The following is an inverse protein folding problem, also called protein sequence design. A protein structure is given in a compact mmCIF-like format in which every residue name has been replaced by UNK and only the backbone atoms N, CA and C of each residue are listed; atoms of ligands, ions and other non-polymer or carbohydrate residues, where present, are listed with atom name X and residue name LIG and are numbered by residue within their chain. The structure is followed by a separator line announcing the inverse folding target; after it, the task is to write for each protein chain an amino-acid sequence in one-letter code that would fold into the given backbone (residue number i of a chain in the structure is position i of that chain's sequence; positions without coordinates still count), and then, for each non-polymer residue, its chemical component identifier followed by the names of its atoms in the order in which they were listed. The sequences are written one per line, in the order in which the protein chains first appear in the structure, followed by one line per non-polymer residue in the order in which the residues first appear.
data_IF_609455227658
#
_entry.id   IF_609455227658
#
_cell.length_a   1.000
_cell.length_b   1.000
_cell.length_c   1.000
_cell.angle_alpha   90.00
_cell.angle_beta   90.00
_cell.angle_gamma   90.00
#
_symmetry.space_group_name_H-M   'P 1'
#
loop_
_entity.id
_entity.type
_entity.pdbx_description
1 polymer ?
#
# COMPACT_ATOMS: atom_id res chain seq x y z
N UNK A 1 -7.78 -11.29 -2.02
CA UNK A 1 -6.44 -11.53 -1.95
C UNK A 1 -6.57 -11.24 -0.28
N UNK A 2 -6.74 -10.34 0.36
CA UNK A 2 -6.72 -9.80 1.36
C UNK A 2 -7.97 -10.39 2.47
N UNK A 3 -8.65 -11.47 1.95
CA UNK A 3 -9.21 -12.09 2.58
C UNK A 3 -10.74 -11.59 3.50
N UNK A 4 -11.18 -10.39 2.84
CA UNK A 4 -12.27 -9.29 2.99
C UNK A 4 -13.61 -9.67 3.50
N UNK A 5 -13.67 -10.72 1.38
CA UNK A 5 -14.43 -11.26 0.61
C UNK A 5 -14.30 -12.17 0.21
N UNK A 6 -15.30 -13.13 0.12
CA UNK A 6 -15.63 -14.25 -0.37
C UNK A 6 -15.35 -13.93 -1.95
N UNK A 7 -14.51 -15.00 -2.80
CA UNK A 7 -14.98 -14.57 -4.28
C UNK A 7 -16.18 -16.06 -4.35
N UNK A 8 -17.29 -15.34 -5.31
CA UNK A 8 -18.44 -16.34 -5.69
C UNK A 8 -18.04 -17.55 -6.69
N UNK A 9 -16.87 -17.91 -7.27
CA UNK A 9 -16.29 -18.52 -8.08
C UNK A 9 -14.88 -18.51 -8.38
N UNK A 10 -14.03 -19.55 -8.76
CA UNK A 10 -12.54 -19.58 -8.43
C UNK A 10 -11.47 -19.83 -6.83
N UNK A 11 -10.74 -19.91 -7.43
CA UNK A 11 -9.42 -20.06 -6.30
C UNK A 11 -8.44 -18.97 -6.60
N UNK A 12 -8.12 -18.98 -5.42
CA UNK A 12 -6.59 -17.39 -5.65
C UNK A 12 -5.78 -18.36 -3.76
N UNK A 13 -4.96 -17.77 -3.74
CA UNK A 13 -3.57 -18.07 -3.20
C UNK A 13 -2.79 -16.92 -2.58
N UNK A 14 -2.63 -16.93 -1.39
CA UNK A 14 -1.47 -15.76 -0.81
C UNK A 14 -0.55 -16.68 -0.24
N UNK A 15 0.79 -16.36 -0.10
CA UNK A 15 2.13 -17.23 0.04
C UNK A 15 1.89 -19.00 0.27
N UNK A 16 0.98 -19.16 -1.27
CA UNK A 16 0.90 -20.48 -0.95
C UNK A 16 -0.46 -21.59 0.04
N UNK A 17 -1.13 -20.33 0.72
CA UNK A 17 -2.41 -20.46 1.40
C UNK A 17 -3.46 -20.06 0.65
N UNK A 18 -4.78 -21.05 1.21
CA UNK A 18 -5.79 -20.69 0.47
C UNK A 18 -6.34 -19.58 0.92
N UNK A 19 -6.98 -18.95 0.08
CA UNK A 19 -7.96 -16.98 0.89
C UNK A 19 -8.99 -17.87 1.63
N UNK A 20 -10.08 -19.22 1.43
CA UNK A 20 -11.08 -19.48 1.50
C UNK A 20 -10.47 -20.52 2.95
N UNK A 21 -9.57 -21.53 3.12
CA UNK A 21 -9.49 -22.07 4.22
C UNK A 21 -8.41 -21.59 5.08
N UNK A 22 -7.55 -20.93 4.74
CA UNK A 22 -6.49 -20.63 5.30
C UNK A 22 -6.64 -18.80 6.04
N UNK A 23 -7.60 -18.30 5.82
CA UNK A 23 -7.67 -16.62 6.09
C UNK A 23 -7.39 -16.05 7.06
N UNK A 24 -7.28 -16.61 8.78
CA UNK A 24 -6.71 -16.18 9.46
C UNK A 24 -5.27 -16.65 9.78
N UNK A 25 -4.14 -17.96 8.87
CA UNK A 25 -2.96 -17.18 8.56
C UNK A 25 -2.83 -16.50 7.80
N UNK A 26 -3.43 -15.92 6.98
CA UNK A 26 -2.95 -15.12 5.82
C UNK A 26 -3.30 -13.74 6.51
N UNK A 27 -4.47 -13.54 7.15
CA UNK A 27 -4.51 -12.11 8.04
C UNK A 27 -3.87 -11.73 8.78
N UNK A 28 -2.90 -12.54 9.41
CA UNK A 28 -1.58 -12.62 10.35
C UNK A 28 -0.20 -11.98 9.50
N UNK A 29 -0.19 -12.57 8.28
CA UNK A 29 0.79 -12.39 7.64
C UNK A 29 1.02 -10.93 6.66
N UNK A 30 -0.41 -10.39 6.07
CA UNK A 30 -0.77 -9.55 5.32
C UNK A 30 -0.84 -7.85 6.12
N UNK A 31 -0.35 -7.23 5.63
CA UNK A 31 -0.93 -5.78 5.99
C UNK A 31 -2.27 -5.02 4.73
N UNK A 32 -2.62 -4.41 4.86
CA UNK A 32 -3.48 -3.80 4.11
C UNK A 32 -3.97 -2.57 4.43
N UNK A 33 -3.98 -1.87 3.52
CA UNK A 33 -4.15 -0.47 3.59
C UNK A 33 -5.32 -0.16 2.19
N UNK A 34 -6.56 0.60 3.15
CA UNK A 34 -7.53 0.50 2.22
C UNK A 34 -7.42 1.92 1.45
N UNK A 35 -8.06 2.53 0.20
CA UNK A 35 -8.26 3.31 -0.51
C UNK A 35 -8.88 4.49 0.12
N UNK A 36 -9.81 4.52 1.41
CA UNK A 36 -10.59 5.53 1.86
C UNK A 36 -9.88 4.97 3.88
N UNK A 37 -9.67 5.72 4.21
CA UNK A 37 -8.73 6.18 5.67
C UNK A 37 -9.23 4.85 6.43
N UNK A 38 -8.72 3.94 6.75
CA UNK A 38 -8.61 3.02 7.69
C UNK A 38 -8.24 3.71 9.32
N UNK A 39 -7.88 4.70 9.24
CA UNK A 39 -7.47 4.97 10.68
C UNK A 39 -8.68 5.75 11.08
N UNK A 40 -8.70 5.67 12.58
CA UNK A 40 -9.41 6.36 13.23
C UNK A 40 -9.26 7.68 13.36
N UNK A 41 -10.32 8.30 12.73
CA UNK A 41 -10.35 10.28 12.68
C UNK A 41 -10.05 10.76 14.06
N UNK A 42 -10.49 10.41 14.84
CA UNK A 42 -10.87 10.71 16.51
C UNK A 42 -9.99 10.59 17.46
N UNK A 43 -8.84 9.14 17.13
CA UNK A 43 -8.07 9.31 17.82
C UNK A 43 -6.39 9.93 17.18
N UNK A 44 -5.74 10.04 18.13
CA UNK A 44 -4.03 10.31 17.83
C UNK A 44 -3.63 9.58 16.96
N UNK A 45 -2.43 9.85 16.40
CA UNK A 45 -1.01 8.82 15.90
C UNK A 45 -1.14 7.92 16.53
N UNK A 46 -0.94 8.14 18.21
CA UNK A 46 -0.20 7.09 19.13
C UNK A 46 -1.04 6.45 19.14
N UNK A 47 -2.76 6.29 19.40
CA UNK A 47 -3.74 5.68 19.64
C UNK A 47 -4.08 4.65 18.54
N UNK A 48 -3.90 5.32 17.38
CA UNK A 48 -3.71 4.70 15.97
C UNK A 48 -2.97 3.74 15.98
N UNK A 49 -2.05 3.67 16.02
CA UNK A 49 -0.71 2.90 16.39
C UNK A 49 -0.87 1.51 17.32
N UNK A 50 -1.26 2.14 18.42
CA UNK A 50 -1.42 1.00 20.28
C UNK A 50 -2.79 0.15 19.50
N UNK A 51 -3.84 0.98 18.60
CA UNK A 51 -4.68 -0.05 18.65
C UNK A 51 -4.40 -0.73 17.71
N UNK A 52 -3.44 -0.78 16.25
CA UNK A 52 -3.37 -2.10 15.72
C UNK A 52 -2.45 -2.85 15.76
N UNK A 53 -1.24 -2.35 16.74
CA UNK A 53 -0.50 -3.24 17.71
C UNK A 53 -1.39 -4.05 18.36
N UNK A 54 -1.91 -3.51 19.56
CA UNK A 54 -2.96 -4.50 19.99
C UNK A 54 -3.43 -5.30 19.37
N UNK A 55 -4.51 -5.63 18.07
CA UNK A 55 -5.08 -5.66 17.11
C UNK A 55 -4.02 -7.25 16.91
N UNK A 56 -3.21 -7.18 17.13
CA UNK A 56 -2.36 -8.27 16.23
C UNK A 56 -1.08 -8.89 17.39
N UNK A 57 -1.70 -8.75 18.51
CA UNK A 57 -0.91 -8.75 19.88
C UNK A 57 0.83 -8.96 19.94
N UNK A 58 1.16 -7.24 19.79
CA UNK A 58 2.65 -6.28 19.61
C UNK A 58 2.24 -5.33 20.29
N UNK A 59 3.54 -4.50 20.06
CA UNK A 59 3.95 -3.29 20.13
C UNK A 59 4.90 -2.96 19.75
N UNK A 60 4.16 -1.25 19.46
CA UNK A 60 4.75 0.09 19.03
C UNK A 60 6.68 -0.20 19.13
N UNK A 61 6.91 -0.70 21.06
CA UNK A 61 7.84 -0.80 20.68
C UNK A 61 8.73 -1.89 20.62
N UNK A 62 8.17 -3.23 20.38
CA UNK A 62 8.63 -4.33 19.49
C UNK A 62 9.16 -4.06 18.12
N UNK A 63 8.18 -3.44 17.49
CA UNK A 63 8.27 -3.36 16.13
C UNK A 63 8.66 -1.66 15.42
N UNK A 64 9.34 -1.12 16.75
CA UNK A 64 10.09 0.56 16.09
C UNK A 64 10.38 0.66 14.99
N UNK A 65 11.15 -0.70 15.08
CA UNK A 65 12.55 -0.47 13.99
C UNK A 65 11.47 -0.99 12.19
N UNK A 66 10.96 -1.63 12.31
CA UNK A 66 9.71 -1.78 10.80
C UNK A 66 9.21 -0.33 10.37
N UNK A 67 8.72 0.36 11.42
CA UNK A 67 8.16 1.63 11.16
C UNK A 67 9.17 2.47 11.49
N UNK A 68 10.48 2.77 11.89
CA UNK A 68 11.08 3.69 12.20
C UNK A 68 10.93 4.80 10.86
N UNK A 69 11.53 4.53 9.61
CA UNK A 69 11.56 5.01 8.53
C UNK A 69 10.83 5.80 8.21
N UNK A 70 9.34 5.55 8.68
CA UNK A 70 8.14 6.22 8.12
C UNK A 70 7.52 6.89 9.28
N UNK A 71 7.85 6.00 10.35
CA UNK A 71 6.63 6.63 11.45
C UNK A 71 7.68 8.21 12.37
N UNK A 72 8.49 8.29 12.43
CA UNK A 72 9.79 9.42 12.20
C UNK A 72 9.18 10.64 12.08
N UNK A 73 8.63 10.65 11.07
CA UNK A 73 8.31 11.63 10.37
C UNK A 73 7.14 12.51 10.64
N UNK A 74 6.13 11.29 11.33
CA UNK A 74 5.14 12.13 12.19
C UNK A 74 5.14 11.63 13.71
N UNK A 75 5.96 11.12 14.11
CA UNK A 75 6.12 10.74 15.76
C UNK A 75 6.41 12.08 16.44
N UNK A 76 7.03 13.60 16.33
CA UNK A 76 6.34 15.05 16.61
C UNK A 76 5.26 15.14 16.58
N UNK A 77 4.03 14.68 16.44
CA UNK A 77 2.59 14.78 15.77
C UNK A 77 1.74 13.68 16.87
N UNK A 78 2.74 12.58 17.35
CA UNK A 78 1.94 11.47 18.39
C UNK A 78 0.56 11.91 18.61
N UNK A 79 0.73 12.98 19.41
CA UNK A 79 -0.83 13.62 20.15
C UNK A 79 -1.76 13.94 19.90
N UNK A 80 -1.49 14.38 18.05
CA UNK A 80 -2.70 15.08 17.42
C UNK A 80 -3.13 14.07 16.98
N UNK A 81 -4.55 13.92 16.82
CA UNK A 81 -6.09 13.19 16.36
C UNK A 81 -5.45 13.23 14.56
N UNK A 82 -5.97 11.79 13.95
CA UNK A 82 -5.61 11.70 12.67
C UNK A 82 -6.24 12.07 11.87
N UNK A 83 -8.10 12.99 12.19
CA UNK A 83 -8.46 13.74 11.26
C UNK A 83 -8.01 15.03 11.16
N UNK A 84 -7.31 15.48 11.91
CA UNK A 84 -6.34 16.83 11.36
C UNK A 84 -4.45 17.01 11.00
N UNK A 85 -4.50 15.35 10.44
CA UNK A 85 -3.17 15.63 9.80
C UNK A 85 -3.80 15.66 8.19
N UNK A 86 -2.39 16.29 7.42
CA UNK A 86 -2.34 16.21 6.16
C UNK A 86 -2.67 14.91 5.78
N UNK A 87 -2.85 15.60 4.23
CA UNK A 87 -2.58 13.69 3.38
C UNK A 87 -2.05 12.97 3.55
N UNK A 88 -0.84 13.37 3.14
CA UNK A 88 0.70 12.46 3.38
C UNK A 88 1.07 12.06 4.57
N UNK A 89 0.92 12.52 5.90
CA UNK A 89 0.61 12.55 7.18
C UNK A 89 -0.05 11.03 7.31
N UNK A 90 -1.67 11.57 7.04
CA UNK A 90 -2.33 10.50 7.02
C UNK A 90 -1.95 8.71 6.18
N UNK A 91 -1.15 8.95 5.36
CA UNK A 91 -0.39 7.67 4.77
C UNK A 91 0.34 7.41 5.43
N UNK A 92 1.33 8.21 5.67
CA UNK A 92 2.59 7.58 6.27
C UNK A 92 2.31 7.08 8.02
N UNK A 93 0.66 7.63 8.54
CA UNK A 93 0.19 6.58 9.62
C UNK A 93 -0.24 5.56 9.17
N UNK A 94 -1.68 5.47 7.91
CA UNK A 94 -1.57 4.03 7.68
C UNK A 94 -0.86 3.35 7.32
N UNK A 95 0.34 3.33 6.90
CA UNK A 95 1.17 2.34 6.11
C UNK A 95 2.02 1.96 7.37
N UNK A 96 2.22 2.99 8.51
CA UNK A 96 2.81 2.79 9.70
C UNK A 96 1.74 1.43 10.75
N UNK A 97 1.07 1.70 10.50
CA UNK A 97 -0.08 0.68 10.77
C UNK A 97 -0.50 -0.14 10.55
N UNK A 98 -0.07 -0.66 9.31
CA UNK A 98 -0.45 -2.30 8.16
C UNK A 98 1.02 -2.52 8.29
N UNK A 99 2.29 -1.60 8.74
CA UNK A 99 3.67 -2.39 8.89
C UNK A 99 3.62 -3.07 10.36
N UNK A 100 2.62 -2.43 11.07
CA UNK A 100 3.26 -2.69 12.44
C UNK A 100 3.64 -4.32 12.97
N UNK A 101 2.88 -4.78 12.74
CA UNK A 101 2.65 -6.65 13.07
C UNK A 101 3.43 -7.56 11.69
N UNK A 102 4.67 -6.61 11.43
CA UNK A 102 5.87 -7.52 10.48
C UNK A 102 5.11 -8.13 9.15
N UNK A 103 4.43 -7.42 8.27
CA UNK A 103 3.46 -8.49 7.27
C UNK A 103 4.65 -8.88 6.41
N UNK A 104 4.70 -10.10 5.78
CA UNK A 104 5.39 -10.81 4.36
C UNK A 104 4.88 -10.42 3.59
N UNK A 105 3.57 -9.83 2.87
CA UNK A 105 3.06 -9.08 2.13
C UNK A 105 1.92 -7.67 2.47
N UNK A 106 1.68 -6.91 1.72
CA UNK A 106 1.63 -5.82 1.91
C UNK A 106 0.22 -5.46 0.62
N UNK A 107 -1.06 -4.87 0.71
CA UNK A 107 -1.69 -4.46 -0.26
C UNK A 107 -2.22 -3.19 0.18
N UNK A 108 -1.92 -2.27 -1.19
CA UNK A 108 -2.17 -1.10 -0.88
C UNK A 108 -3.32 -1.09 -1.75
N UNK A 109 -4.19 -0.35 -1.69
CA UNK A 109 -5.39 0.52 -2.92
C UNK A 109 -5.68 1.50 -2.82
N UNK A 110 -5.66 1.96 -3.55
CA UNK A 110 -5.37 3.60 -4.62
C UNK A 110 -4.82 4.57 -2.93
N UNK A 111 -2.97 4.01 -2.42
CA UNK A 111 -2.43 4.64 -1.67
C UNK A 111 -2.34 5.99 -1.62
N UNK A 112 -2.25 6.29 -3.03
CA UNK A 112 -1.97 7.63 -3.51
C UNK A 112 -2.93 8.89 -3.30
N UNK A 113 -4.14 8.61 -3.71
CA UNK A 113 -5.45 9.15 -3.98
C UNK A 113 -5.46 10.16 -2.99
N UNK A 114 -5.50 11.55 -3.87
CA UNK A 114 -6.08 12.54 -3.11
C UNK A 114 -4.58 13.40 -2.26
N UNK A 115 -3.38 13.12 -3.12
CA UNK A 115 -2.52 13.67 -2.03
C UNK A 115 -1.35 14.43 -2.98
N UNK A 116 -0.92 15.34 -2.53
CA UNK A 116 0.14 16.02 -3.31
C UNK A 116 1.36 14.96 -3.55
N UNK A 117 1.84 15.67 -5.39
CA UNK A 117 2.58 15.04 -6.23
C UNK A 117 4.24 14.96 -4.85
N UNK A 118 4.63 15.64 -3.92
CA UNK A 118 5.80 15.48 -3.46
C UNK A 118 5.49 14.20 -2.70
N UNK A 119 4.58 14.26 -2.07
CA UNK A 119 3.41 13.33 -0.63
C UNK A 119 3.72 12.04 -1.49
N UNK A 120 3.37 11.95 -2.88
CA UNK A 120 3.18 10.65 -3.86
C UNK A 120 4.53 10.38 -3.91
N UNK A 121 5.51 11.46 -4.33
CA UNK A 121 7.35 10.75 -4.68
C UNK A 121 7.89 10.22 -3.52
N UNK A 122 7.72 10.72 -1.95
CA UNK A 122 7.99 10.26 -0.91
C UNK A 122 7.14 8.45 -0.89
N UNK A 123 6.14 8.35 -0.57
CA UNK A 123 5.85 7.30 -0.43
C UNK A 123 6.05 6.33 -1.23
N UNK A 124 6.30 6.81 -2.52
CA UNK A 124 6.48 5.46 -3.88
C UNK A 124 8.27 5.05 -2.92
N UNK A 125 8.97 6.32 -2.38
CA UNK A 125 10.61 5.86 -2.16
C UNK A 125 10.21 4.78 -0.65
N UNK A 126 9.34 5.44 -0.32
CA UNK A 126 9.10 3.94 1.63
C UNK A 126 8.73 2.95 0.63
N UNK A 127 7.95 2.61 -0.71
CA UNK A 127 7.27 1.25 -0.71
C UNK A 127 8.80 1.00 -1.39
N UNK A 128 9.86 1.27 -2.23
CA UNK A 128 10.89 1.06 -2.81
C UNK A 128 11.76 0.02 -1.72
N UNK A 129 11.82 1.38 -0.51
CA UNK A 129 12.75 0.85 0.96
C UNK A 129 11.78 -0.64 1.23
N UNK A 130 10.75 -1.00 2.11
CA UNK A 130 9.74 -2.19 2.18
C UNK A 130 10.41 -3.19 1.64
N UNK A 131 10.29 -2.85 0.09
CA UNK A 131 10.33 -3.77 -1.15
C UNK A 131 12.34 -4.55 -0.62
N UNK A 132 13.13 -3.30 -0.45
CA UNK A 132 14.42 -3.96 -0.55
C UNK A 132 14.84 -4.29 0.55
N UNK A 133 13.72 -4.58 2.12
CA UNK A 133 13.55 -5.09 3.19
C UNK A 133 12.87 -6.82 2.91
N UNK A 134 12.79 -7.11 1.84
CA UNK A 134 11.78 -8.34 1.27
C UNK A 134 10.19 -8.54 1.34
N UNK A 135 9.98 -7.35 1.71
CA UNK A 135 8.31 -7.09 2.01
C UNK A 135 7.61 -7.03 0.18
N UNK A 136 6.38 -8.03 0.17
CA UNK A 136 6.18 -7.95 -1.34
C UNK A 136 4.77 -7.32 -1.23
N UNK A 137 5.34 -6.65 -2.39
CA UNK A 137 4.09 -5.20 -1.99
C UNK A 137 2.86 -5.05 -3.91
N UNK A 138 1.59 -5.76 -2.93
CA UNK A 138 0.31 -5.41 -4.21
C UNK A 138 0.02 -3.95 -4.27
N UNK A 139 -0.01 -3.03 -5.23
CA UNK A 139 -0.47 -1.96 -5.05
C UNK A 139 -1.47 -1.60 -6.62
N UNK A 140 -2.98 -1.42 -5.74
CA UNK A 140 -3.58 -0.45 -6.64
C UNK A 140 -3.54 0.82 -7.19
N UNK A 141 -3.68 0.95 -8.56
CA UNK A 141 -3.29 2.67 -8.71
C UNK A 141 -4.19 3.20 -10.48
N UNK A 142 -4.90 4.19 -10.03
CA UNK A 142 -5.20 4.31 -11.47
C UNK A 142 -4.24 5.16 -12.00
N UNK A 143 -2.77 5.70 -11.77
CA UNK A 143 -1.95 6.29 -11.90
C UNK A 143 -0.92 6.05 -13.13
N UNK A 144 -0.67 5.62 -13.99
CA UNK A 144 -0.12 5.38 -15.12
C UNK A 144 1.24 5.75 -14.57
N UNK A 145 2.11 6.70 -14.15
CA UNK A 145 3.69 7.34 -13.38
C UNK A 145 3.63 6.68 -12.30
N UNK A 146 2.78 5.63 -11.49
CA UNK A 146 2.94 5.20 -10.72
C UNK A 146 3.43 3.68 -10.69
N UNK A 147 2.42 3.17 -11.87
CA UNK A 147 2.57 2.15 -12.23
C UNK A 147 3.91 1.74 -12.75
N UNK A 148 4.52 2.69 -13.23
CA UNK A 148 6.18 2.78 -14.22
C UNK A 148 7.04 2.36 -13.22
N UNK A 149 6.50 2.09 -11.68
CA UNK A 149 7.66 2.25 -10.37
C UNK A 149 7.75 0.91 -9.68
N UNK A 150 6.49 0.06 -11.04
CA UNK A 150 6.17 -1.53 -10.00
C UNK A 150 7.41 -2.39 -11.06
N UNK A 151 7.61 -3.38 -9.95
CA UNK A 151 8.51 -4.69 -11.23
C UNK A 151 7.66 -5.20 -12.68
N UNK A 152 6.14 -5.14 -11.99
CA UNK A 152 5.35 -5.68 -13.02
C UNK A 152 3.81 -5.38 -12.59
N UNK A 153 3.10 -5.23 -13.53
CA UNK A 153 1.67 -4.38 -13.87
C UNK A 153 0.94 -5.66 -14.76
N UNK A 154 -0.42 -5.36 -13.73
CA UNK A 154 -1.29 -5.92 -14.45
C UNK A 154 -2.68 -4.80 -14.85
N UNK A 155 -2.43 -4.88 -15.60
CA UNK A 155 -4.13 -4.22 -16.70
C UNK A 155 -5.39 -4.24 -16.19
N UNK A 156 -5.97 -4.04 -15.47
CA UNK A 156 -7.48 -4.65 -15.15
C UNK A 156 -8.37 -3.35 -16.09
N UNK A 157 -9.51 -4.06 -16.71
CA UNK A 157 -10.47 -3.23 -17.06
C UNK A 157 -12.18 -4.07 -16.93
N UNK A 158 -13.05 -3.26 -16.13
CA UNK A 158 -14.43 -4.47 -15.99
C UNK A 158 -14.16 -6.07 -15.93
N UNK A 159 -13.15 -5.51 -14.90
CA UNK A 159 -13.43 -7.25 -13.90
C UNK A 159 -11.84 -8.14 -13.95
N UNK A 160 -11.93 -7.57 -15.36
CA UNK A 160 -11.21 -8.68 -16.65
C UNK A 160 -9.32 -8.07 -16.63
N UNK A 161 -8.39 -8.76 -16.52
CA UNK A 161 -6.76 -9.21 -16.62
C UNK A 161 -7.18 -8.63 -18.28
N UNK A 162 -6.56 -7.74 -18.83
CA UNK A 162 -6.13 -7.49 -20.34
C UNK A 162 -4.74 -7.63 -20.52
N UNK A 163 -4.09 -7.51 -19.88
CA UNK A 163 -2.68 -7.63 -19.51
C UNK A 163 -1.92 -7.87 -18.26
N UNK A 164 -0.77 -8.83 -18.72
CA UNK A 164 -0.37 -8.96 -17.25
C UNK A 164 1.95 -8.94 -17.87
N UNK A 165 2.79 -7.71 -17.98
CA UNK A 165 4.05 -7.42 -18.08
C UNK A 165 4.92 -6.54 -17.43
N UNK A 166 5.75 -6.79 -17.23
CA UNK A 166 6.70 -5.28 -16.79
C UNK A 166 6.39 -4.23 -17.61
N UNK A 167 6.77 -3.13 -17.12
CA UNK A 167 6.79 -1.48 -17.80
C UNK A 167 6.96 -1.50 -19.13
N UNK A 168 8.34 -2.07 -19.53
CA UNK A 168 8.90 -1.81 -20.11
C UNK A 168 7.96 -3.03 -21.71
N UNK A 169 7.65 -3.98 -21.20
CA UNK A 169 7.24 -4.90 -21.97
C UNK A 169 5.80 -4.75 -22.32
N UNK A 170 5.38 -3.61 -21.52
CA UNK A 170 3.99 -3.13 -22.25
C UNK A 170 3.65 -2.22 -22.89
N UNK A 171 5.19 -1.24 -22.70
CA UNK A 171 5.04 -0.24 -23.84
C UNK A 171 5.84 -0.88 -24.88
N UNK A 172 5.95 -1.76 -25.23
CA UNK A 172 6.74 -2.40 -26.36
C UNK A 172 5.59 -2.93 -27.06
N UNK A 173 4.82 -3.65 -26.50
CA UNK A 173 3.64 -3.93 -27.27
C UNK A 173 2.66 -3.29 -27.28
N UNK A 174 2.73 -1.78 -26.99
CA UNK A 174 1.82 -0.66 -27.73
C UNK A 174 1.98 -0.75 -29.32
N UNK A 175 1.48 -0.59 -30.02
CA UNK A 175 1.26 -0.59 -31.70
C UNK A 175 0.87 0.83 -32.67
N UNK A 176 0.95 1.84 -31.70
CA UNK A 176 0.80 3.02 -31.97
C UNK A 176 1.65 3.71 -31.15
N UNK A 177 2.32 4.79 -32.28
CA UNK A 177 3.79 5.61 -32.23
C UNK A 177 3.33 6.56 -31.41
N UNK A 178 3.57 6.86 -30.02
CA UNK A 178 3.34 8.22 -29.62
C UNK A 178 4.17 9.25 -30.17
N UNK A 179 4.00 10.42 -30.39
CA UNK A 179 5.00 11.66 -30.28
C UNK A 179 4.61 12.76 -29.73
N UNK A 180 5.66 13.18 -28.92
CA UNK A 180 6.10 14.69 -28.29
C UNK A 180 5.83 15.50 -28.83
N UNK A 181 4.91 16.56 -28.55
CA UNK A 181 5.29 17.86 -29.30
C UNK A 181 5.25 18.67 -28.58
N UNK A 182 6.55 20.16 -28.58
CA UNK A 182 6.75 20.55 -27.79
C UNK A 182 6.70 22.22 -28.98
N UNK A 183 6.11 23.31 -28.26
CA UNK A 183 6.65 24.29 -28.59
C UNK A 183 6.96 25.24 -27.66
N UNK A 184 8.41 26.43 -28.61
CA UNK A 184 9.02 27.07 -27.96
C UNK A 184 7.85 28.50 -27.74
N UNK A 185 7.54 28.77 -26.67
CA UNK A 185 6.72 30.21 -26.70
C UNK A 185 7.66 31.16 -26.11
#
# INVERSE_FOLDING_TARGET
LTTLLLADSGQATVMGMDVVKDFWQIRKKVGYMPGRFSLYQDLTVQENLDFFATIFNTSIKENYHLIKDIYSQIEPFKDRRAGKLSGGMKQKLALSCALIHSPSVLFLDEPTTGVDAVSRKEFWEMLKNLKAKGITILVSTPYMDEATQCDRIALIQNGKILSVDTPEGMMADYPDKLYAVSSKS
#
